data_IF_319621095878
#
_entry.id   IF_319621095878
#
_cell.length_a   1.000
_cell.length_b   1.000
_cell.length_c   1.000
_cell.angle_alpha   90.00
_cell.angle_beta   90.00
_cell.angle_gamma   90.00
#
_symmetry.space_group_name_H-M   'P 1'
#
loop_
_entity.id
_entity.type
_entity.pdbx_description
1 polymer ?
#
# COMPACT_ATOMS: atom_id res chain seq x y z
N UNK A 1 -32.20 -31.10 -36.56
CA UNK A 1 -31.98 -31.03 -35.27
C UNK A 1 -31.63 -29.97 -34.85
N UNK A 2 -32.40 -29.85 -33.72
CA UNK A 2 -32.86 -28.06 -33.37
C UNK A 2 -31.85 -27.43 -32.47
N UNK A 3 -32.32 -25.87 -32.96
CA UNK A 3 -31.06 -24.93 -32.11
C UNK A 3 -31.25 -25.05 -30.81
N UNK A 4 -31.96 -25.97 -30.19
CA UNK A 4 -32.11 -25.51 -28.78
C UNK A 4 -31.03 -26.31 -27.84
N UNK A 5 -30.36 -27.37 -28.56
CA UNK A 5 -29.05 -27.87 -27.68
C UNK A 5 -27.62 -26.94 -27.33
N UNK A 6 -27.91 -25.71 -28.37
CA UNK A 6 -26.64 -24.69 -28.16
C UNK A 6 -26.64 -23.98 -27.43
N UNK A 7 -27.69 -23.81 -26.81
CA UNK A 7 -28.19 -22.70 -26.30
C UNK A 7 -28.25 -23.05 -24.29
N UNK A 8 -28.57 -23.99 -24.28
CA UNK A 8 -29.06 -24.55 -22.92
C UNK A 8 -27.81 -25.16 -22.16
N UNK A 9 -26.74 -25.46 -23.00
CA UNK A 9 -25.36 -26.43 -22.20
C UNK A 9 -24.68 -25.29 -21.65
N UNK A 10 -24.41 -23.80 -22.42
CA UNK A 10 -23.62 -22.93 -21.56
C UNK A 10 -24.25 -22.31 -20.61
N UNK A 11 -25.62 -22.04 -20.82
CA UNK A 11 -26.41 -21.16 -19.42
C UNK A 11 -26.47 -22.39 -18.51
N UNK A 12 -26.54 -23.71 -18.67
CA UNK A 12 -26.58 -24.61 -17.01
C UNK A 12 -25.13 -24.30 -16.98
N UNK A 13 -24.18 -24.44 -18.10
CA UNK A 13 -22.74 -24.66 -17.22
C UNK A 13 -22.50 -22.97 -16.63
N UNK A 14 -23.31 -21.79 -17.17
CA UNK A 14 -23.08 -20.50 -16.56
C UNK A 14 -23.46 -20.58 -15.10
N UNK A 15 -24.84 -21.30 -14.97
CA UNK A 15 -25.40 -21.44 -13.72
C UNK A 15 -25.07 -22.36 -13.01
N UNK A 16 -24.20 -23.19 -13.43
CA UNK A 16 -23.65 -24.85 -12.32
C UNK A 16 -21.73 -23.52 -12.30
N UNK A 17 -21.56 -22.82 -12.68
CA UNK A 17 -19.80 -21.86 -12.31
C UNK A 17 -20.74 -20.78 -11.67
N UNK A 18 -21.86 -20.57 -11.75
CA UNK A 18 -22.79 -19.20 -10.67
C UNK A 18 -23.38 -20.06 -9.24
N UNK A 19 -23.24 -20.91 -9.46
CA UNK A 19 -23.62 -21.86 -8.04
C UNK A 19 -22.42 -22.40 -7.10
N UNK A 20 -21.41 -22.65 -8.24
CA UNK A 20 -20.50 -23.26 -7.73
C UNK A 20 -19.31 -21.86 -7.13
N UNK A 21 -19.51 -20.32 -7.93
CA UNK A 21 -18.74 -18.92 -7.23
C UNK A 21 -19.85 -18.87 -6.44
N UNK A 22 -21.33 -19.14 -6.51
CA UNK A 22 -21.84 -18.83 -4.65
C UNK A 22 -21.60 -19.82 -3.75
N UNK A 23 -21.44 -21.32 -4.37
CA UNK A 23 -21.05 -21.90 -3.17
C UNK A 23 -19.59 -22.12 -2.25
N UNK A 24 -18.41 -21.06 -2.89
CA UNK A 24 -17.29 -20.53 -3.18
C UNK A 24 -16.54 -19.38 -2.84
N UNK A 25 -18.03 -18.62 -2.27
CA UNK A 25 -17.74 -17.61 -1.35
C UNK A 25 -17.84 -17.55 -0.05
N UNK A 26 -16.95 -17.76 1.30
CA UNK A 26 -17.27 -18.18 2.47
C UNK A 26 -17.91 -16.84 2.91
N UNK A 27 -19.14 -17.01 3.07
CA UNK A 27 -20.07 -15.68 3.80
C UNK A 27 -19.47 -14.77 4.93
N UNK A 28 -18.34 -13.62 3.97
CA UNK A 28 -17.61 -12.81 5.07
C UNK A 28 -18.61 -12.32 5.59
N UNK A 29 -18.77 -12.21 7.28
CA UNK A 29 -19.21 -11.22 7.98
C UNK A 29 -18.65 -10.48 7.61
N UNK A 30 -19.42 -9.08 7.15
CA UNK A 30 -19.13 -7.43 7.06
C UNK A 30 -19.24 -6.83 8.26
N UNK A 31 -18.09 -6.72 8.76
CA UNK A 31 -18.17 -5.34 9.75
C UNK A 31 -18.14 -3.99 9.28
N UNK A 32 -18.33 -2.98 9.40
CA UNK A 32 -18.80 -1.80 9.22
C UNK A 32 -18.62 -0.49 9.97
N UNK A 33 -18.90 -0.86 11.59
CA UNK A 33 -18.70 -0.28 13.11
C UNK A 33 -17.43 0.01 13.07
N UNK A 34 -16.55 1.29 13.94
CA UNK A 34 -15.32 0.81 14.34
C UNK A 34 -15.33 0.13 15.69
N UNK A 35 -16.25 0.75 16.37
CA UNK A 35 -16.73 -0.42 17.88
C UNK A 35 -16.50 -2.08 17.54
N UNK A 36 -16.86 -2.51 16.95
CA UNK A 36 -16.89 -4.40 16.30
C UNK A 36 -15.39 -4.42 15.87
N UNK A 37 -14.84 -3.00 14.63
CA UNK A 37 -13.56 -3.44 14.24
C UNK A 37 -12.57 -3.59 15.49
N UNK A 38 -12.57 -2.81 16.47
CA UNK A 38 -11.81 -2.72 17.37
C UNK A 38 -11.92 -3.69 18.31
N UNK A 39 -12.45 -4.16 18.68
CA UNK A 39 -13.08 -5.98 19.24
C UNK A 39 -12.58 -7.09 18.53
N UNK A 40 -12.72 -7.06 17.50
CA UNK A 40 -11.94 -8.05 15.92
C UNK A 40 -10.40 -8.13 16.69
N UNK A 41 -10.03 -6.55 16.32
CA UNK A 41 -8.68 -6.34 15.70
C UNK A 41 -7.95 -6.59 17.44
N UNK A 42 -8.40 -6.88 18.02
CA UNK A 42 -7.90 -6.61 19.48
C UNK A 42 -7.52 -8.30 19.84
N UNK A 43 -8.50 -9.24 19.53
CA UNK A 43 -8.95 -10.07 20.14
C UNK A 43 -8.01 -11.59 19.59
N UNK A 44 -7.46 -12.13 20.62
CA UNK A 44 -6.99 -13.42 19.87
C UNK A 44 -7.02 -14.34 19.20
N UNK A 45 -8.87 -14.40 19.41
CA UNK A 45 -9.50 -15.43 18.62
C UNK A 45 -9.61 -15.18 17.32
N UNK A 46 -8.96 -14.25 16.54
CA UNK A 46 -8.93 -13.87 15.19
C UNK A 46 -7.82 -13.30 14.63
N UNK A 47 -7.15 -14.32 13.92
CA UNK A 47 -6.13 -14.21 13.33
C UNK A 47 -6.20 -13.42 11.31
N UNK A 48 -5.08 -13.75 11.15
CA UNK A 48 -4.71 -13.24 9.18
C UNK A 48 -4.65 -13.94 8.52
N UNK A 49 -3.68 -15.60 8.94
CA UNK A 49 -2.99 -16.29 8.20
C UNK A 49 -3.90 -17.10 7.04
N UNK A 50 -5.04 -17.61 7.32
CA UNK A 50 -5.78 -18.11 6.35
C UNK A 50 -6.17 -17.31 5.17
N UNK A 51 -6.39 -15.76 5.71
CA UNK A 51 -6.90 -14.94 4.43
C UNK A 51 -5.80 -14.62 3.62
N UNK A 52 -4.85 -14.56 4.44
CA UNK A 52 -3.21 -14.37 3.61
C UNK A 52 -2.19 -15.10 2.95
N UNK A 53 -2.90 -16.51 3.18
CA UNK A 53 -2.45 -17.70 2.75
C UNK A 53 -1.55 -17.73 1.28
N UNK A 54 -2.71 -17.37 0.25
CA UNK A 54 -2.36 -16.90 -1.19
C UNK A 54 -0.78 -16.44 -1.15
N UNK A 55 -0.37 -15.36 -0.30
CA UNK A 55 0.95 -14.57 -0.44
C UNK A 55 2.17 -15.52 -0.42
N UNK A 56 2.17 -16.48 0.26
CA UNK A 56 2.96 -18.01 0.25
C UNK A 56 2.88 -18.52 -0.50
N UNK A 57 1.75 -18.96 -1.50
CA UNK A 57 1.70 -19.46 -2.91
C UNK A 57 2.51 -18.86 -3.78
N UNK A 58 2.09 -17.58 -3.76
CA UNK A 58 1.76 -16.48 -5.13
C UNK A 58 3.42 -15.76 -5.31
N UNK A 59 3.53 -15.75 -3.88
CA UNK A 59 4.91 -14.43 -3.75
C UNK A 59 5.82 -14.75 -2.96
N UNK A 60 6.14 -15.97 -2.35
CA UNK A 60 7.08 -16.81 -1.25
C UNK A 60 6.77 -16.10 -0.07
N UNK A 61 6.07 -14.93 0.46
CA UNK A 61 6.12 -14.32 1.78
C UNK A 61 5.75 -15.14 2.73
N UNK A 62 7.15 -15.60 3.64
CA UNK A 62 6.52 -16.00 4.50
C UNK A 62 7.12 -15.20 5.84
N UNK A 63 6.06 -14.17 6.40
CA UNK A 63 6.25 -13.42 7.65
C UNK A 63 5.21 -13.47 8.70
N UNK A 64 4.88 -12.16 9.54
CA UNK A 64 3.86 -11.97 10.63
C UNK A 64 2.48 -11.75 10.02
N UNK A 65 2.53 -11.93 8.79
CA UNK A 65 1.42 -11.58 7.73
C UNK A 65 0.56 -12.72 7.50
N UNK A 66 1.36 -14.10 7.06
CA UNK A 66 0.72 -14.88 6.60
C UNK A 66 1.48 -16.45 7.83
N UNK A 67 2.30 -16.09 8.83
CA UNK A 67 2.48 -16.63 10.15
C UNK A 67 1.92 -16.42 11.01
N UNK A 68 1.02 -17.37 11.81
CA UNK A 68 0.38 -17.32 13.06
C UNK A 68 1.26 -17.40 14.39
N UNK A 69 2.31 -16.59 14.87
CA UNK A 69 2.96 -16.60 15.70
C UNK A 69 3.27 -15.33 16.55
N UNK A 70 2.69 -15.21 17.69
CA UNK A 70 2.93 -14.26 18.67
C UNK A 70 4.19 -13.36 18.95
N UNK A 71 5.18 -14.54 19.35
CA UNK A 71 6.87 -14.19 18.92
C UNK A 71 7.06 -13.25 18.05
N UNK A 72 7.05 -14.24 16.79
CA UNK A 72 7.51 -13.37 15.97
C UNK A 72 6.98 -12.05 15.48
N UNK A 73 5.62 -12.26 15.57
CA UNK A 73 4.77 -11.00 15.24
C UNK A 73 5.33 -9.66 16.03
N UNK A 74 5.92 -9.83 17.37
CA UNK A 74 6.20 -8.61 18.89
C UNK A 74 7.49 -8.39 18.16
N UNK A 75 8.32 -9.21 17.81
CA UNK A 75 9.97 -9.44 17.23
C UNK A 75 9.99 -8.66 16.29
N UNK A 76 9.22 -8.64 15.22
CA UNK A 76 8.88 -8.16 13.96
C UNK A 76 8.02 -6.52 13.70
N UNK A 77 7.38 -6.80 14.70
CA UNK A 77 6.60 -5.30 14.85
C UNK A 77 7.83 -4.35 15.69
N UNK A 78 8.53 -5.06 16.73
CA UNK A 78 9.06 -4.52 17.99
C UNK A 78 10.59 -4.05 16.56
N UNK A 79 11.24 -4.36 15.63
CA UNK A 79 12.09 -4.45 14.79
C UNK A 79 11.59 -2.70 13.73
N UNK A 80 10.82 -2.94 13.43
CA UNK A 80 9.98 -2.31 12.71
C UNK A 80 9.46 -0.99 12.75
N UNK A 81 8.95 -0.81 14.24
CA UNK A 81 8.74 0.23 14.98
C UNK A 81 10.65 0.94 15.60
N UNK A 82 11.17 0.06 15.94
CA UNK A 82 12.77 0.69 15.82
C UNK A 82 13.33 1.53 14.83
N UNK A 83 13.52 0.92 13.65
CA UNK A 83 13.46 1.61 12.46
C UNK A 83 13.00 2.69 12.06
N UNK A 84 11.80 3.00 12.31
CA UNK A 84 10.70 3.93 11.42
C UNK A 84 10.55 4.73 12.94
N UNK A 85 11.23 4.96 14.19
CA UNK A 85 10.97 5.71 15.17
C UNK A 85 12.51 6.78 14.72
N UNK A 86 13.23 5.97 14.22
CA UNK A 86 14.52 6.71 13.76
C UNK A 86 14.33 8.36 12.81
N UNK A 87 13.33 8.13 12.62
CA UNK A 87 13.12 8.95 11.86
C UNK A 87 11.62 10.23 12.15
N UNK A 88 11.94 10.17 13.33
CA UNK A 88 10.81 11.31 14.20
C UNK A 88 11.75 11.84 14.60
N UNK A 89 12.89 11.89 14.89
CA UNK A 89 14.03 12.84 15.11
C UNK A 89 14.19 13.75 13.84
N UNK A 90 14.72 15.35 13.78
CA UNK A 90 14.23 16.00 12.98
C UNK A 90 15.86 16.15 11.98
N UNK A 91 16.98 16.13 12.71
CA UNK A 91 17.93 15.65 11.76
C UNK A 91 17.74 14.28 10.36
N UNK A 92 17.57 13.10 11.41
CA UNK A 92 17.40 11.83 10.62
C UNK A 92 16.29 12.47 9.43
N UNK A 93 15.12 12.85 9.72
CA UNK A 93 14.26 13.54 9.05
C UNK A 93 14.61 14.22 7.98
N UNK A 94 15.34 15.48 7.75
CA UNK A 94 15.41 16.08 7.11
C UNK A 94 17.17 14.92 5.75
N UNK A 95 17.80 14.68 6.38
CA UNK A 95 18.56 13.43 5.84
C UNK A 95 17.82 12.73 4.47
N UNK A 96 16.87 12.05 5.13
CA UNK A 96 15.61 11.47 4.70
C UNK A 96 14.43 12.29 3.85
N UNK A 97 14.48 13.42 3.42
CA UNK A 97 13.98 14.49 2.64
C UNK A 97 14.78 14.43 1.76
N UNK A 98 16.44 14.51 2.17
CA UNK A 98 17.63 15.18 1.12
C UNK A 98 17.57 14.06 -0.10
N UNK A 99 17.63 12.66 0.51
CA UNK A 99 17.50 11.47 -0.15
C UNK A 99 16.55 11.22 -1.23
N UNK A 100 14.95 11.48 -0.41
CA UNK A 100 13.66 11.89 -0.99
C UNK A 100 13.60 12.64 -2.58
N UNK A 101 14.34 13.72 -2.37
CA UNK A 101 14.61 14.68 -3.39
C UNK A 101 15.71 14.61 -4.59
N UNK A 102 16.49 13.97 -4.19
CA UNK A 102 17.82 13.45 -4.80
C UNK A 102 16.97 12.38 -5.84
N UNK A 103 16.58 11.33 -5.78
CA UNK A 103 15.59 9.71 -6.31
C UNK A 103 14.35 10.74 -6.93
N UNK A 104 13.43 11.47 -6.71
CA UNK A 104 12.65 12.26 -7.25
C UNK A 104 13.06 12.89 -8.60
N UNK A 105 13.88 13.78 -8.61
CA UNK A 105 14.75 14.82 -9.15
C UNK A 105 15.70 13.96 -10.57
N UNK A 106 15.67 12.67 -9.58
CA UNK A 106 16.51 12.11 -10.85
C UNK A 106 15.96 11.35 -11.86
N UNK A 107 14.67 10.78 -11.36
CA UNK A 107 13.73 10.09 -11.73
C UNK A 107 13.05 11.07 -12.65
N UNK A 108 12.58 12.16 -12.28
CA UNK A 108 11.63 13.01 -13.09
C UNK A 108 12.72 13.22 -14.08
N UNK A 109 13.62 14.25 -13.69
CA UNK A 109 14.98 14.03 -15.06
C UNK A 109 14.91 13.38 -16.24
N UNK A 110 15.00 11.74 -15.75
CA UNK A 110 14.97 10.36 -16.57
C UNK A 110 14.25 10.49 -17.72
N UNK A 111 12.80 10.72 -17.14
CA UNK A 111 11.39 10.49 -17.43
C UNK A 111 11.48 11.80 -18.37
N UNK A 112 11.79 12.64 -18.90
CA UNK A 112 11.91 14.38 -19.16
C UNK A 112 12.78 14.26 -20.40
N UNK A 113 13.51 13.83 -20.60
CA UNK A 113 14.68 13.37 -21.52
C UNK A 113 14.23 12.44 -22.21
N UNK A 114 13.19 11.25 -21.85
CA UNK A 114 12.58 9.86 -22.73
C UNK A 114 11.32 10.71 -22.97
N UNK A 115 10.42 11.10 -22.16
CA UNK A 115 8.98 12.03 -23.06
C UNK A 115 8.34 12.92 -21.95
N UNK A 116 7.61 13.77 -22.85
CA UNK A 116 7.14 14.94 -22.01
C UNK A 116 5.49 14.31 -21.12
N UNK A 117 5.47 12.74 -21.35
CA UNK A 117 4.26 12.61 -20.85
C UNK A 117 4.62 11.20 -19.88
N UNK A 118 4.14 11.14 -18.95
CA UNK A 118 4.34 9.96 -18.05
C UNK A 118 2.90 9.44 -17.30
N UNK A 119 3.02 8.29 -16.88
CA UNK A 119 1.84 7.48 -16.04
C UNK A 119 2.32 7.88 -14.31
N UNK A 120 1.24 8.56 -13.66
CA UNK A 120 1.42 9.14 -12.84
C UNK A 120 1.49 7.53 -11.81
N UNK A 121 0.70 6.29 -12.73
CA UNK A 121 0.16 5.20 -11.24
C UNK A 121 2.49 4.82 -11.29
N UNK A 122 2.64 4.46 -11.94
CA UNK A 122 4.04 4.12 -12.58
C UNK A 122 5.07 4.87 -11.56
N UNK A 123 4.82 6.29 -11.68
CA UNK A 123 5.80 7.88 -11.10
C UNK A 123 5.60 6.71 -9.31
N UNK A 124 4.63 6.73 -9.11
CA UNK A 124 4.42 6.90 -7.64
C UNK A 124 4.75 5.54 -7.33
N UNK A 125 4.85 4.31 -7.90
CA UNK A 125 4.73 2.93 -7.70
C UNK A 125 6.53 3.27 -7.14
N UNK A 126 7.54 3.87 -8.69
CA UNK A 126 8.60 3.92 -8.61
C UNK A 126 9.30 4.69 -7.50
N UNK A 127 8.82 6.23 -7.68
CA UNK A 127 9.79 6.72 -6.28
C UNK A 127 9.57 6.35 -5.18
N UNK A 128 8.52 5.88 -4.91
CA UNK A 128 8.38 5.04 -3.37
C UNK A 128 8.82 4.01 -3.21
N UNK A 129 8.92 3.23 -4.44
CA UNK A 129 10.10 1.88 -4.32
C UNK A 129 11.71 2.41 -3.88
N UNK A 130 11.79 3.12 -4.90
CA UNK A 130 13.52 3.63 -4.68
C UNK A 130 14.01 4.27 -3.46
N UNK A 131 12.76 5.24 -2.69
CA UNK A 131 12.79 5.77 -1.91
C UNK A 131 12.96 5.03 -0.33
N UNK A 132 11.92 3.69 -0.75
CA UNK A 132 11.91 2.88 0.07
C UNK A 132 13.00 1.77 0.23
N UNK A 133 13.60 1.09 -0.52
CA UNK A 133 14.50 0.39 -1.11
C UNK A 133 15.42 1.31 -0.61
N UNK A 134 16.75 2.54 -0.73
CA UNK A 134 17.07 3.05 -0.37
C UNK A 134 17.54 3.93 0.81
N UNK A 135 16.25 4.31 1.53
CA UNK A 135 16.44 4.95 3.14
C UNK A 135 15.92 3.67 3.93
N UNK A 136 15.14 2.77 3.77
CA UNK A 136 14.79 2.00 4.27
C UNK A 136 15.66 0.72 4.82
N UNK A 137 15.97 0.13 3.34
CA UNK A 137 16.92 -1.07 3.48
C UNK A 137 18.30 -0.91 3.08
N UNK A 138 18.66 0.35 2.38
CA UNK A 138 19.99 0.37 2.22
C UNK A 138 20.43 -0.01 0.99
N UNK A 139 19.65 -0.41 0.09
CA UNK A 139 19.54 -0.78 -1.29
C UNK A 139 19.34 -0.06 -2.42
N UNK A 140 20.63 -0.07 -3.25
CA UNK A 140 20.30 0.80 -4.76
C UNK A 140 20.17 0.05 -5.87
N UNK A 141 18.48 0.72 -5.92
CA UNK A 141 17.73 -0.08 -7.12
C UNK A 141 18.52 0.49 -8.16
N UNK A 142 18.23 -0.76 -9.58
CA UNK A 142 18.32 -0.39 -10.64
C UNK A 142 17.76 0.03 -11.66
N UNK A 143 17.14 0.27 -12.81
CA UNK A 143 16.24 0.46 -13.48
C UNK A 143 15.27 -0.62 -13.49
N UNK A 144 15.55 -1.72 -13.53
CA UNK A 144 14.85 -2.97 -13.91
C UNK A 144 13.86 -3.46 -12.60
N UNK A 145 14.82 -3.05 -11.58
CA UNK A 145 14.13 -3.74 -10.39
C UNK A 145 12.92 -1.85 -9.96
N UNK A 146 13.73 -0.83 -10.15
CA UNK A 146 12.00 -0.14 -9.98
C UNK A 146 10.93 -0.05 -11.05
N UNK A 147 11.45 -0.39 -12.56
CA UNK A 147 10.35 -0.43 -13.56
C UNK A 147 9.40 -1.56 -13.52
N UNK A 148 10.31 -3.17 -13.26
CA UNK A 148 9.63 -4.53 -13.40
C UNK A 148 8.91 -4.59 -12.16
N UNK A 149 9.29 -4.91 -11.01
CA UNK A 149 9.49 -5.16 -9.90
C UNK A 149 7.84 -4.75 -9.38
N UNK A 150 7.29 -3.66 -9.47
CA UNK A 150 6.03 -3.39 -9.08
C UNK A 150 4.83 -3.54 -10.00
N UNK A 151 5.32 -3.75 -11.23
CA UNK A 151 4.39 -4.64 -12.01
C UNK A 151 4.20 -5.78 -12.33
N UNK A 152 5.14 -6.54 -11.64
CA UNK A 152 5.26 -8.20 -11.29
C UNK A 152 4.63 -8.38 -10.33
N UNK A 153 4.86 -7.50 -9.40
CA UNK A 153 3.63 -7.83 -7.82
C UNK A 153 2.07 -7.58 -8.19
N UNK A 154 2.08 -6.84 -8.67
CA UNK A 154 0.83 -6.27 -9.38
C UNK A 154 -0.34 -7.52 -10.18
N UNK A 155 0.61 -7.71 -11.36
CA UNK A 155 -0.04 -8.74 -12.16
C UNK A 155 -0.15 -10.26 -11.58
N UNK A 156 0.80 -10.69 -10.75
CA UNK A 156 0.63 -11.94 -9.77
C UNK A 156 -0.33 -11.97 -8.55
N UNK A 157 -1.59 -10.60 -7.90
CA UNK A 157 -1.95 -10.22 -7.67
C UNK A 157 -3.35 -10.65 -7.96
N UNK A 158 -3.15 -11.01 -9.41
CA UNK A 158 -4.70 -11.13 -10.24
C UNK A 158 -4.45 -12.52 -10.85
N UNK A 159 -3.28 -12.68 -11.34
CA UNK A 159 -2.58 -13.87 -12.10
C UNK A 159 -1.88 -14.85 -11.30
N UNK A 160 -2.33 -15.07 -9.99
CA UNK A 160 -1.58 -15.59 -9.24
C UNK A 160 -0.99 -17.47 -9.09
N UNK A 161 -1.34 -17.42 -10.33
CA UNK A 161 -0.41 -19.14 -10.91
C UNK A 161 0.06 -18.88 -12.21
N UNK A 162 0.49 -17.70 -12.54
CA UNK A 162 1.42 -17.55 -13.91
C UNK A 162 2.71 -17.66 -13.33
N UNK A 163 3.28 -18.65 -13.82
CA UNK A 163 4.07 -19.54 -13.56
C UNK A 163 5.47 -18.27 -14.54
N UNK A 164 5.32 -17.76 -15.33
CA UNK A 164 6.61 -17.37 -16.10
C UNK A 164 6.29 -16.10 -15.15
N UNK A 165 5.85 -15.15 -14.85
CA UNK A 165 5.85 -13.88 -13.70
C UNK A 165 6.59 -14.51 -12.14
N UNK A 166 6.29 -15.60 -11.87
CA UNK A 166 7.31 -15.72 -10.60
C UNK A 166 8.30 -16.43 -10.91
N UNK A 167 8.60 -16.49 -12.38
CA UNK A 167 9.93 -17.14 -12.16
C UNK A 167 10.53 -16.24 -12.73
N UNK A 168 10.46 -15.00 -13.46
CA UNK A 168 10.91 -13.87 -13.76
C UNK A 168 10.90 -12.78 -12.20
N UNK A 169 9.95 -13.14 -11.41
CA UNK A 169 10.21 -12.23 -9.88
C UNK A 169 11.40 -12.72 -9.38
N UNK A 170 11.97 -14.27 -9.12
CA UNK A 170 12.97 -15.23 -8.56
C UNK A 170 13.91 -14.62 -9.36
N UNK A 171 14.02 -14.65 -10.42
CA UNK A 171 15.36 -14.01 -11.53
C UNK A 171 15.87 -12.51 -10.80
N UNK A 172 14.99 -11.28 -11.12
CA UNK A 172 15.26 -10.16 -10.57
C UNK A 172 15.26 -10.30 -9.23
N UNK A 173 15.33 -10.83 -8.42
CA UNK A 173 15.75 -11.02 -6.39
C UNK A 173 17.60 -11.63 -6.61
N UNK A 174 17.46 -12.48 -7.59
CA UNK A 174 19.06 -13.45 -8.11
C UNK A 174 19.62 -12.26 -8.35
N UNK A 175 19.76 -11.29 -9.45
CA UNK A 175 20.02 -10.57 -10.17
C UNK A 175 20.90 -8.91 -8.94
N UNK A 176 19.87 -8.97 -8.11
CA UNK A 176 20.04 -7.97 -7.06
C UNK A 176 20.90 -8.67 -5.62
N UNK A 177 20.92 -9.73 -5.37
CA UNK A 177 21.09 -10.77 -4.50
C UNK A 177 22.46 -9.65 -3.70
N UNK A 178 23.35 -9.92 -4.43
CA UNK A 178 24.34 -8.95 -3.54
C UNK A 178 23.74 -7.65 -2.46
N UNK A 179 23.29 -7.02 -3.55
CA UNK A 179 23.19 -5.63 -2.43
C UNK A 179 21.59 -5.87 -1.63
N UNK A 180 20.89 -7.10 -1.61
CA UNK A 180 20.63 -7.11 -0.34
C UNK A 180 20.68 -8.06 0.75
N UNK A 181 22.38 -8.85 0.07
CA UNK A 181 23.04 -9.41 1.00
C UNK A 181 23.64 -8.52 1.88
N UNK A 182 23.84 -7.36 1.71
CA UNK A 182 24.90 -6.25 2.23
C UNK A 182 23.55 -5.33 2.99
N UNK A 183 22.55 -5.27 2.79
CA UNK A 183 21.32 -4.59 3.58
C UNK A 183 21.31 -5.40 4.81
N UNK A 184 22.02 -4.40 5.85
CA UNK A 184 21.83 -4.35 7.50
C UNK A 184 20.20 -4.46 7.86
N UNK A 185 19.46 -3.89 7.68
CA UNK A 185 18.13 -3.81 8.01
C UNK A 185 17.56 -5.25 7.15
N UNK A 186 18.06 -5.61 6.10
CA UNK A 186 17.12 -7.01 5.46
C UNK A 186 17.45 -8.10 6.02
N UNK A 187 19.20 -8.25 6.74
CA UNK A 187 19.37 -9.34 7.60
C UNK A 187 19.09 -9.38 9.26
N UNK A 188 18.42 -8.13 9.62
CA UNK A 188 18.14 -7.88 10.71
C UNK A 188 16.74 -8.87 10.56
N UNK A 189 15.82 -8.35 9.52
CA UNK A 189 14.80 -9.13 9.09
C UNK A 189 14.85 -10.49 8.80
N UNK A 190 15.71 -10.82 8.02
CA UNK A 190 16.11 -12.38 7.78
C UNK A 190 15.89 -13.05 8.82
N UNK A 191 16.97 -12.55 10.00
CA UNK A 191 17.07 -13.54 11.56
C UNK A 191 15.81 -13.09 12.38
N UNK A 192 15.50 -12.32 12.39
CA UNK A 192 13.97 -12.35 13.06
C UNK A 192 13.17 -14.01 12.31
N UNK A 193 13.49 -13.90 11.17
CA UNK A 193 12.10 -14.53 10.08
C UNK A 193 12.60 -16.29 10.43
N UNK A 194 14.19 -16.46 10.62
CA UNK A 194 14.82 -17.42 10.97
C UNK A 194 14.95 -18.51 12.34
N UNK A 195 14.10 -17.22 13.09
CA UNK A 195 14.42 -18.09 14.33
C UNK A 195 13.19 -18.80 14.76
N UNK A 196 12.63 -18.84 13.76
CA UNK A 196 10.85 -19.36 13.94
C UNK A 196 10.56 -20.74 12.76
N UNK A 197 11.87 -21.09 12.29
CA UNK A 197 11.56 -22.16 11.13
C UNK A 197 10.85 -23.25 11.33
N UNK A 198 11.17 -23.90 12.32
CA UNK A 198 10.32 -24.82 12.98
C UNK A 198 8.80 -24.82 13.46
N UNK A 199 7.82 -23.69 12.99
CA UNK A 199 6.17 -23.69 13.06
C UNK A 199 5.91 -23.74 12.47
N UNK A 200 6.20 -23.56 10.84
CA UNK A 200 5.62 -23.82 10.03
C UNK A 200 5.98 -25.50 9.75
N UNK A 201 5.17 -26.32 10.64
CA UNK A 201 5.42 -27.92 10.42
C UNK A 201 5.23 -28.72 9.29
N UNK A 202 4.92 -28.35 8.03
CA UNK A 202 4.11 -28.67 6.92
C UNK A 202 4.81 -27.65 5.86
N UNK A 203 6.22 -27.28 5.93
CA UNK A 203 7.14 -26.89 4.99
C UNK A 203 8.11 -27.75 5.32
N UNK A 204 9.10 -28.11 3.68
CA UNK A 204 9.97 -28.70 4.11
C UNK A 204 11.40 -27.56 4.60
N UNK A 205 12.13 -28.12 5.17
CA UNK A 205 13.10 -27.11 5.61
C UNK A 205 13.80 -26.17 4.45
N UNK A 206 14.02 -27.16 3.04
CA UNK A 206 14.37 -25.90 2.35
C UNK A 206 13.73 -25.21 1.45
N UNK A 207 12.62 -25.37 1.72
CA UNK A 207 11.94 -24.53 1.03
C UNK A 207 11.35 -23.01 1.44
N UNK A 208 11.17 -23.56 3.50
CA UNK A 208 10.96 -22.60 4.00
C UNK A 208 12.42 -21.75 3.82
N UNK A 209 13.38 -22.03 3.98
CA UNK A 209 14.78 -21.14 3.85
C UNK A 209 14.79 -20.44 2.25
N UNK A 210 14.31 -20.87 1.51
CA UNK A 210 14.18 -20.18 0.36
C UNK A 210 13.13 -19.01 0.76
N UNK A 211 12.03 -19.24 1.04
CA UNK A 211 10.74 -18.29 1.42
C UNK A 211 11.34 -17.13 2.62
N UNK A 212 11.91 -17.41 3.31
CA UNK A 212 12.34 -16.66 4.13
C UNK A 212 13.69 -15.79 3.73
N UNK A 213 14.45 -15.98 2.41
CA UNK A 213 15.82 -15.16 2.05
C UNK A 213 14.67 -14.51 1.16
N UNK A 214 13.53 -14.71 0.93
CA UNK A 214 12.94 -13.31 -0.11
C UNK A 214 12.97 -11.98 0.37
N UNK A 215 13.32 -10.66 -0.46
CA UNK A 215 12.95 -9.53 0.12
C UNK A 215 12.09 -8.81 -0.11
N UNK A 216 10.26 -9.78 -0.36
CA UNK A 216 9.42 -9.33 -0.39
C UNK A 216 8.75 -9.55 0.66
N UNK A 217 8.98 -9.96 1.84
CA UNK A 217 9.22 -10.68 3.22
C UNK A 217 8.91 -9.22 3.65
N UNK A 218 9.44 -8.01 3.11
CA UNK A 218 9.89 -6.86 3.46
C UNK A 218 9.41 -5.65 2.71
N UNK A 219 9.29 -6.02 1.19
CA UNK A 219 8.99 -4.84 0.29
C UNK A 219 7.69 -4.87 0.39
N UNK A 220 6.62 -5.52 0.38
CA UNK A 220 5.57 -5.86 -0.22
C UNK A 220 4.92 -5.35 1.31
N UNK A 221 4.93 -5.42 2.50
CA UNK A 221 4.27 -4.95 3.59
C UNK A 221 4.59 -3.08 3.53
N UNK A 222 5.56 -2.84 2.81
CA UNK A 222 6.26 -1.70 3.24
C UNK A 222 6.32 -0.62 2.08
N UNK A 223 6.22 -1.20 0.82
CA UNK A 223 5.75 0.10 -0.41
C UNK A 223 4.54 -0.49 -0.83
N UNK A 224 3.77 -1.32 -0.55
CA UNK A 224 2.78 -1.44 -1.78
C UNK A 224 1.36 -0.92 -1.02
N UNK A 225 1.38 -0.70 0.13
CA UNK A 225 0.54 0.31 1.30
C UNK A 225 1.15 1.88 0.90
N UNK A 226 2.06 2.10 0.70
CA UNK A 226 2.81 3.39 0.56
C UNK A 226 2.33 4.06 -0.80
N UNK A 227 2.81 3.54 -1.93
CA UNK A 227 2.84 3.84 -3.05
C UNK A 227 1.06 4.40 -3.41
N UNK A 228 0.08 3.33 -2.89
CA UNK A 228 -1.25 4.05 -3.18
C UNK A 228 -1.68 5.34 -2.33
N UNK A 229 -0.76 5.56 -0.94
CA UNK A 229 -1.23 7.23 -0.08
C UNK A 229 -0.35 8.22 -1.36
N UNK A 230 0.67 8.11 -1.93
CA UNK A 230 1.34 8.80 -2.51
C UNK A 230 0.35 9.15 -3.64
N UNK A 231 0.18 8.05 -4.39
CA UNK A 231 -0.59 8.22 -5.55
C UNK A 231 -2.11 8.45 -5.37
N UNK A 232 -2.99 8.43 -4.36
CA UNK A 232 -4.25 8.91 -4.05
C UNK A 232 -4.27 10.43 -3.72
N UNK A 233 -3.10 10.74 -2.89
CA UNK A 233 -3.02 12.11 -2.57
C UNK A 233 -2.37 13.35 -4.46
N UNK A 234 -1.80 12.40 -4.83
CA UNK A 234 -1.28 12.92 -6.09
C UNK A 234 -2.77 13.21 -6.92
N UNK A 235 -3.49 12.68 -6.93
CA UNK A 235 -4.81 12.54 -7.61
C UNK A 235 -5.63 13.37 -7.07
N UNK A 236 -5.47 13.75 -5.75
CA UNK A 236 -6.54 14.89 -5.61
C UNK A 236 -6.21 16.61 -5.22
N UNK A 237 -4.99 16.35 -5.58
CA UNK A 237 -3.83 17.55 -5.39
C UNK A 237 -4.15 18.09 -7.04
N UNK A 238 -3.96 16.90 -8.09
CA UNK A 238 -4.45 17.49 -9.74
C UNK A 238 -5.66 18.08 -9.64
N UNK A 239 -6.56 17.61 -9.43
CA UNK A 239 -7.80 18.14 -9.71
C UNK A 239 -8.18 19.34 -8.47
N UNK A 240 -6.98 19.66 -7.47
CA UNK A 240 -7.19 21.11 -6.50
C UNK A 240 -6.19 21.70 -6.83
N UNK A 241 -5.53 23.32 -8.04
CA UNK A 241 -4.69 23.54 -8.05
C UNK A 241 -4.88 24.87 -6.90
N UNK A 242 -5.79 24.89 -6.05
CA UNK A 242 -5.80 25.70 -5.08
C UNK A 242 -5.10 25.30 -4.10
N UNK A 243 -5.25 23.99 -3.52
CA UNK A 243 -4.13 23.08 -2.60
C UNK A 243 -2.79 23.28 -2.99
N UNK A 244 -2.93 22.85 -4.09
CA UNK A 244 -1.45 22.85 -4.65
C UNK A 244 -0.50 24.45 -4.64
N UNK A 245 -1.37 25.28 -5.04
CA UNK A 245 -0.66 26.60 -4.57
C UNK A 245 -0.46 26.75 -3.32
N UNK A 246 -1.53 26.73 -2.44
CA UNK A 246 -1.14 26.96 -0.92
C UNK A 246 -0.22 25.92 -0.06
N UNK A 247 0.01 24.56 -0.98
CA UNK A 247 0.71 24.28 -0.31
C UNK A 247 2.60 24.50 -0.92
N UNK A 248 2.35 24.79 -2.27
CA UNK A 248 4.08 25.30 -3.00
C UNK A 248 4.05 26.51 -2.00
N UNK A 249 3.32 27.56 -1.72
CA UNK A 249 3.31 28.73 -1.10
C UNK A 249 4.39 28.83 0.38
N UNK A 250 4.27 27.26 0.78
CA UNK A 250 4.61 26.68 2.02
C UNK A 250 6.09 26.28 1.85
N UNK A 251 6.05 25.59 0.46
CA UNK A 251 7.60 25.20 0.47
C UNK A 251 8.37 26.23 -0.35
N UNK A 252 9.39 26.24 0.75
CA UNK A 252 10.56 27.32 -0.30
C UNK A 252 11.21 26.23 -0.48
N UNK A 253 12.15 26.65 -1.68
CA UNK A 253 13.23 25.84 -2.96
C UNK A 253 14.31 25.06 -1.82
N UNK A 254 14.54 25.31 -0.71
CA UNK A 254 15.53 24.91 0.22
C UNK A 254 14.81 23.64 1.81
N UNK A 255 13.22 24.00 1.40
CA UNK A 255 12.67 22.86 2.21
C UNK A 255 13.39 21.24 3.21
N UNK A 256 14.29 21.92 4.32
CA UNK A 256 14.87 20.87 4.78
C UNK A 256 14.16 19.63 5.22
N UNK A 257 12.85 20.33 5.76
CA UNK A 257 11.51 19.35 6.40
C UNK A 257 10.26 19.69 5.99
N UNK A 258 9.26 18.88 6.09
CA UNK A 258 8.03 19.13 5.75
C UNK A 258 7.24 18.86 7.31
N UNK A 259 7.81 18.91 7.97
CA UNK A 259 7.05 18.28 10.17
C UNK A 259 6.17 19.11 9.59
N UNK A 260 6.44 20.99 9.77
CA UNK A 260 5.08 21.74 10.06
C UNK A 260 4.29 22.04 9.18
N UNK A 261 4.36 21.69 7.81
CA UNK A 261 2.80 21.72 6.43
C UNK A 261 2.11 20.90 7.44
N UNK A 262 1.35 21.92 8.48
CA UNK A 262 0.33 21.33 8.82
C UNK A 262 -0.82 20.71 7.60
N UNK A 263 -0.96 22.24 6.50
CA UNK A 263 -2.04 21.59 5.24
C UNK A 263 -1.50 19.82 4.68
N UNK A 264 -0.13 19.85 4.25
CA UNK A 264 0.11 18.49 3.94
C UNK A 264 -0.13 17.11 4.42
N UNK A 265 -0.22 17.72 5.98
CA UNK A 265 -0.20 16.63 6.75
C UNK A 265 -1.71 16.41 6.71
N UNK A 266 -2.90 17.35 6.56
CA UNK A 266 -4.68 17.36 6.93
C UNK A 266 -4.89 17.01 5.26
N UNK A 267 -4.07 17.36 4.17
CA UNK A 267 -4.56 16.34 2.75
C UNK A 267 -4.07 14.99 3.17
N UNK A 268 -2.92 14.79 3.53
CA UNK A 268 -2.91 13.53 3.63
C UNK A 268 -3.52 12.00 4.67
N UNK A 269 -4.29 12.81 5.77
CA UNK A 269 -5.13 12.34 6.38
C UNK A 269 -6.51 12.15 5.58
N UNK A 270 -6.49 13.30 5.13
CA UNK A 270 -8.17 13.20 4.34
C UNK A 270 -8.00 12.30 3.19
N UNK A 271 -6.75 12.02 2.95
CA UNK A 271 -6.48 10.91 1.36
C UNK A 271 -6.81 9.82 2.24
N UNK A 272 -6.34 9.32 3.12
CA UNK A 272 -5.62 8.20 3.92
C UNK A 272 -7.28 7.74 4.48
N UNK A 273 -8.58 9.11 5.12
CA UNK A 273 -9.83 8.56 5.09
C UNK A 273 -10.46 8.20 3.96
N UNK A 274 -10.10 8.98 2.63
CA UNK A 274 -11.44 8.95 1.61
C UNK A 274 -10.84 7.54 0.99
N UNK A 275 -9.77 7.22 1.12
CA UNK A 275 -8.77 6.39 0.25
C UNK A 275 -8.06 5.15 0.89
N UNK A 276 -8.58 4.47 1.93
CA UNK A 276 -7.08 3.79 2.75
C UNK A 276 -6.73 2.94 1.82
N UNK A 277 -5.36 2.57 1.40
CA UNK A 277 -4.41 1.37 0.76
C UNK A 277 -5.43 0.68 1.28
N UNK A 278 -5.46 0.18 3.01
CA UNK A 278 -6.15 -1.24 2.80
C UNK A 278 -7.48 -0.79 3.25
N UNK A 279 -8.45 -0.94 2.17
CA UNK A 279 -10.09 -0.88 2.17
C UNK A 279 -10.84 -1.93 3.44
N UNK A 280 -9.87 -3.37 2.98
CA UNK A 280 -10.80 -4.00 4.04
C UNK A 280 -9.47 -5.08 4.73
N UNK A 281 -10.04 -5.64 6.06
CA UNK A 281 -9.01 -6.47 6.55
C UNK A 281 -10.05 -7.56 7.04
N UNK A 282 -9.22 -8.74 6.49
CA UNK A 282 -9.76 -10.01 6.61
C UNK A 282 -9.28 -10.45 8.20
N UNK A 283 -9.77 -11.03 8.72
CA UNK A 283 -9.58 -12.24 9.63
C UNK A 283 -10.36 -13.27 9.48
N UNK A 284 -10.03 -14.19 10.14
CA UNK A 284 -10.42 -16.10 11.07
C UNK A 284 -10.86 -15.99 12.15
N UNK A 285 -11.90 -16.15 12.53
CA UNK A 285 -12.37 -16.44 13.54
C UNK A 285 -11.72 -17.74 13.96
N UNK A 286 -10.71 -17.86 15.05
CA UNK A 286 -10.36 -19.18 15.27
C UNK A 286 -11.22 -20.70 16.07
N UNK A 287 -12.24 -20.25 16.67
CA UNK A 287 -12.98 -21.10 17.39
C UNK A 287 -14.22 -21.67 16.29
N UNK A 288 -14.65 -20.56 15.53
CA UNK A 288 -15.57 -20.83 14.52
C UNK A 288 -15.37 -21.19 13.52
N UNK A 289 -14.10 -20.75 12.69
CA UNK A 289 -13.52 -21.01 10.92
C UNK A 289 -14.26 -20.17 10.45
N UNK A 290 -14.68 -19.24 10.94
CA UNK A 290 -15.91 -18.62 9.71
C UNK A 290 -14.30 -17.10 9.01
N UNK A 291 -14.81 -16.53 7.90
CA UNK A 291 -13.87 -14.90 7.90
C UNK A 291 -14.72 -14.09 8.04
N UNK A 292 -14.17 -13.04 8.36
CA UNK A 292 -14.73 -11.67 8.66
C UNK A 292 -14.05 -10.40 8.04
N UNK A 293 -14.77 -9.82 7.33
CA UNK A 293 -13.99 -8.84 7.03
C UNK A 293 -14.48 -7.53 7.03
N UNK A 294 -13.88 -6.63 7.76
CA UNK A 294 -13.41 -5.26 8.11
C UNK A 294 -13.36 -4.29 7.34
N UNK A 295 -14.75 -3.83 7.09
CA UNK A 295 -14.48 -2.46 5.56
C UNK A 295 -14.20 -1.34 6.36
N UNK A 296 -12.52 -0.82 6.09
CA UNK A 296 -12.17 0.56 6.67
C UNK A 296 -13.10 1.25 6.12
N UNK A 297 -12.72 1.13 4.59
CA UNK A 297 -13.58 2.39 3.90
C UNK A 297 -15.01 2.84 4.20
N UNK A 298 -15.77 1.64 4.79
CA UNK A 298 -17.62 2.08 4.95
C UNK A 298 -17.30 2.54 6.27
N UNK A 299 -16.45 2.20 7.29
CA UNK A 299 -16.27 2.96 8.61
C UNK A 299 -15.78 4.58 8.38
N UNK A 300 -14.55 4.91 7.64
CA UNK A 300 -14.12 5.48 7.28
C UNK A 300 -15.21 6.82 6.33
N UNK A 301 -16.25 6.49 5.95
CA UNK A 301 -17.06 7.24 4.69
C UNK A 301 -18.85 7.11 5.33
N UNK A 302 -18.66 6.77 6.67
CA UNK A 302 -19.83 6.39 7.48
C UNK A 302 -20.20 8.03 8.00
N UNK A 303 -21.79 8.60 7.31
CA UNK A 303 -22.16 9.42 7.51
C UNK A 303 -22.89 10.00 8.63
N UNK A 304 -22.78 9.40 9.63
CA UNK A 304 -23.15 9.19 11.35
C UNK A 304 -21.99 9.40 11.84
N UNK A 305 -20.41 9.22 11.59
CA UNK A 305 -19.74 9.83 12.15
C UNK A 305 -19.03 10.99 11.77
N UNK A 306 -19.04 11.03 10.18
CA UNK A 306 -18.03 12.01 9.57
C UNK A 306 -19.45 13.00 9.14
N UNK A 307 -20.56 13.03 9.11
CA UNK A 307 -21.01 14.20 9.45
C UNK A 307 -21.99 13.84 7.28
N UNK A 308 -22.70 15.16 7.35
CA UNK A 308 -23.26 14.86 5.82
C UNK A 308 -21.91 14.95 4.73
N UNK A 309 -20.81 15.48 4.99
CA UNK A 309 -19.70 15.90 3.99
C UNK A 309 -18.81 14.50 3.99
N UNK A 310 -18.99 13.51 4.90
CA UNK A 310 -18.36 12.21 5.10
C UNK A 310 -17.48 11.66 3.28
N UNK A 311 -18.35 12.10 2.26
CA UNK A 311 -17.88 11.62 1.00
C UNK A 311 -17.41 12.61 0.29
N UNK A 312 -16.77 14.11 0.72
CA UNK A 312 -16.13 15.23 0.03
C UNK A 312 -15.00 14.98 0.69
N UNK A 313 -13.81 15.37 -0.40
CA UNK A 313 -12.61 15.66 0.50
C UNK A 313 -12.00 16.59 1.14
N UNK A 314 -11.58 16.87 2.39
CA UNK A 314 -11.78 18.41 3.01
C UNK A 314 -10.50 18.46 3.87
N UNK A 315 -9.63 18.20 3.40
CA UNK A 315 -8.64 18.64 4.06
C UNK A 315 -8.49 18.99 6.10
N UNK A 316 -9.66 20.17 5.86
CA UNK A 316 -9.58 20.86 6.94
C UNK A 316 -10.53 20.35 8.20
N UNK A 317 -11.13 19.23 8.08
CA UNK A 317 -11.71 18.42 8.77
C UNK A 317 -10.34 17.84 9.84
N UNK A 318 -9.09 18.21 9.27
CA UNK A 318 -8.56 17.50 10.24
C UNK A 318 -7.36 18.51 11.06
N UNK A 319 -8.22 19.74 10.80
CA UNK A 319 -7.46 21.19 11.15
C UNK A 319 -7.93 21.62 13.24
N UNK A 320 -8.64 20.72 13.28
CA UNK A 320 -9.36 20.75 14.49
C UNK A 320 -9.16 19.29 15.49
N UNK A 321 -9.80 19.14 16.49
CA UNK A 321 -9.33 17.76 17.10
C UNK A 321 -10.65 17.15 16.71
N UNK A 322 -10.59 15.78 16.10
CA UNK A 322 -11.70 15.08 16.01
C UNK A 322 -12.15 14.59 17.19
N UNK A 323 -13.53 14.43 17.25
CA UNK A 323 -14.47 14.09 18.05
C UNK A 323 -13.96 12.22 18.40
N UNK A 324 -14.49 11.88 20.22
CA UNK A 324 -14.05 10.80 20.04
C UNK A 324 -14.38 9.46 19.31
N UNK A 325 -15.53 9.43 18.42
CA UNK A 325 -16.01 8.56 17.42
C UNK A 325 -15.56 8.59 16.25
N UNK A 326 -14.87 9.96 15.64
CA UNK A 326 -14.26 10.14 14.76
C UNK A 326 -12.52 9.18 14.93
N UNK A 327 -11.71 9.74 16.16
CA UNK A 327 -10.70 9.26 16.04
C UNK A 327 -10.56 7.88 16.36
N UNK A 328 -12.17 7.24 16.75
CA UNK A 328 -12.14 5.77 17.14
C UNK A 328 -12.40 5.04 15.64
N UNK A 329 -12.95 5.72 14.96
CA UNK A 329 -13.10 5.18 13.14
C UNK A 329 -12.29 5.49 12.55
N UNK A 330 -11.42 6.43 12.81
CA UNK A 330 -10.17 7.07 11.61
C UNK A 330 -8.88 5.66 12.28
N UNK A 331 -9.26 4.72 10.79
CA UNK A 331 -8.26 3.44 10.94
C UNK A 331 -7.49 2.94 9.67
N UNK A 332 -6.71 4.06 9.34
CA UNK A 332 -5.55 3.92 8.03
C UNK A 332 -4.97 3.45 8.07
N UNK A 333 -4.23 2.58 8.97
CA UNK A 333 -3.19 2.08 8.98
C UNK A 333 -3.60 1.04 10.34
N UNK A 334 -4.75 0.16 10.04
CA UNK A 334 -5.45 -0.26 11.20
C UNK A 334 -4.93 0.05 12.66
N UNK A 335 -4.89 -1.13 14.11
CA UNK A 335 -4.22 -0.75 15.00
C UNK A 335 -2.92 -1.27 15.45
N UNK A 336 -2.50 -1.97 14.40
CA UNK A 336 -0.83 -2.73 14.48
C UNK A 336 0.49 -2.36 13.95
N UNK A 337 -0.14 -1.34 12.59
CA UNK A 337 0.55 -0.82 12.14
C UNK A 337 1.94 0.38 12.65
N UNK A 338 3.02 -0.47 12.31
CA UNK A 338 4.49 0.48 13.32
C UNK A 338 4.70 1.73 12.44
N UNK A 339 4.51 1.93 11.11
CA UNK A 339 4.00 3.22 11.01
C UNK A 339 3.16 4.07 10.89
N UNK A 340 2.25 3.63 11.75
CA UNK A 340 1.09 4.79 12.25
C UNK A 340 1.36 5.75 13.06
N UNK A 341 2.71 5.52 13.49
CA UNK A 341 3.47 6.42 14.98
C UNK A 341 4.08 7.36 13.88
N UNK A 342 3.63 8.30 12.96
CA UNK A 342 4.03 9.47 12.04
C UNK A 342 4.93 9.55 10.67
N UNK A 343 5.69 8.36 10.83
CA UNK A 343 6.36 8.13 10.06
C UNK A 343 5.47 7.84 8.36
N UNK A 344 4.78 6.92 8.35
CA UNK A 344 3.80 7.41 7.13
C UNK A 344 3.55 8.61 6.45
N UNK A 345 3.18 9.27 7.56
CA UNK A 345 2.36 10.73 6.88
C UNK A 345 3.84 11.99 6.59
N UNK A 346 4.68 11.11 7.25
CA UNK A 346 6.10 12.03 7.01
C UNK A 346 6.63 11.42 5.65
N UNK A 347 7.25 10.24 5.31
CA UNK A 347 7.33 9.56 4.19
C UNK A 347 6.43 9.59 3.16
N UNK A 348 5.16 9.48 3.37
CA UNK A 348 4.36 9.83 2.03
C UNK A 348 4.16 11.12 1.33
N UNK A 349 4.25 12.70 2.70
CA UNK A 349 4.19 13.95 2.49
C UNK A 349 5.63 14.14 1.72
N UNK A 350 6.68 13.81 2.14
CA UNK A 350 7.45 14.25 1.76
C UNK A 350 8.01 14.10 0.18
N UNK A 351 7.62 12.62 -0.15
CA UNK A 351 7.38 12.32 -1.71
C UNK A 351 6.30 13.18 -2.59
N UNK A 352 5.03 14.00 -1.84
CA UNK A 352 4.38 14.14 -2.36
C UNK A 352 4.78 15.83 -2.83
N UNK A 353 5.87 16.14 -1.38
CA UNK A 353 5.93 17.89 -1.86
C UNK A 353 7.12 18.01 -2.81
N UNK A 354 8.09 16.64 -2.85
CA UNK A 354 9.17 17.04 -3.71
C UNK A 354 8.72 16.72 -5.00
N UNK A 355 7.78 15.70 -5.43
CA UNK A 355 7.06 15.49 -6.24
C UNK A 355 6.51 16.95 -7.04
N UNK A 356 5.93 17.53 -5.83
CA UNK A 356 5.31 18.84 -6.33
C UNK A 356 6.19 20.62 -6.50
N UNK A 357 7.57 20.36 -5.61
CA UNK A 357 8.42 20.82 -5.74
C UNK A 357 9.17 20.98 -7.60
N UNK A 358 9.42 19.93 -8.05
CA UNK A 358 10.31 20.04 -9.42
C UNK A 358 8.62 19.64 -10.33
N UNK A 359 7.55 19.60 -10.46
CA UNK A 359 6.74 20.03 -11.38
C UNK A 359 5.41 20.73 -11.25
N UNK A 360 5.72 21.67 -10.74
CA UNK A 360 4.10 22.27 -9.57
C UNK A 360 2.80 22.34 -10.46
N UNK A 361 2.89 22.80 -11.82
CA UNK A 361 2.36 22.63 -13.12
C UNK A 361 2.12 21.05 -13.41
N UNK A 362 1.41 19.97 -12.78
CA UNK A 362 1.21 18.68 -12.60
C UNK A 362 -0.38 19.03 -13.62
N UNK A 363 -0.16 18.69 -14.73
CA UNK A 363 -1.34 18.73 -15.48
C UNK A 363 -1.90 17.29 -15.91
N UNK A 364 -3.20 16.62 -16.16
CA UNK A 364 -3.97 15.53 -16.73
C UNK A 364 -3.74 15.71 -18.16
N UNK A 365 -2.89 15.21 -19.05
CA UNK A 365 -2.66 14.63 -20.53
C UNK A 365 -4.57 14.51 -20.94
N UNK A 366 -4.12 15.63 -22.35
CA UNK A 366 -5.91 16.07 -22.88
C UNK A 366 -6.00 14.45 -23.17
N UNK A 367 -5.72 13.78 -23.19
CA UNK A 367 -5.66 12.70 -24.08
C UNK A 367 -6.83 11.02 -23.39
N UNK A 368 -6.98 11.76 -22.05
CA UNK A 368 -7.42 10.91 -20.92
C UNK A 368 -9.35 11.16 -20.96
N UNK A 369 -9.97 10.65 -20.63
CA UNK A 369 -11.56 10.66 -20.32
C UNK A 369 -11.27 11.57 -19.06
N UNK A 370 -12.11 12.96 -18.71
CA UNK A 370 -12.18 13.04 -18.01
C UNK A 370 -12.08 12.68 -16.21
N UNK A 371 -10.78 13.15 -15.84
CA UNK A 371 -10.70 12.97 -14.03
C UNK A 371 -11.72 12.98 -13.39
N UNK A 372 -12.54 12.56 -12.56
CA UNK A 372 -13.61 12.20 -11.83
C UNK A 372 -13.90 13.94 -11.37
N UNK A 373 -14.92 15.08 -11.68
CA UNK A 373 -15.05 16.34 -10.79
C UNK A 373 -14.56 15.80 -9.57
N UNK A 374 -14.26 17.14 -8.92
CA UNK A 374 -13.99 17.32 -7.56
C UNK A 374 -15.09 16.77 -6.69
N UNK A 375 -16.42 16.61 -6.70
CA UNK A 375 -17.55 16.18 -5.99
C UNK A 375 -17.25 15.06 -5.63
N UNK A 376 -17.13 14.61 -6.97
CA UNK A 376 -16.97 12.65 -7.09
C UNK A 376 -15.42 12.03 -6.51
N UNK A 377 -15.92 11.38 -5.76
CA UNK A 377 -14.78 10.01 -5.27
C UNK A 377 -14.15 9.81 -6.47
N UNK A 378 -12.94 9.62 -5.81
CA UNK A 378 -11.80 8.78 -6.81
C UNK A 378 -12.17 7.16 -6.84
N UNK A 379 -12.31 6.14 -7.74
CA UNK A 379 -12.39 4.81 -7.68
C UNK A 379 -11.41 4.22 -7.59
N UNK A 380 -11.25 3.44 -6.37
CA UNK A 380 -10.08 2.69 -5.72
C UNK A 380 -9.84 1.19 -6.23
N UNK A 381 -10.71 0.97 -7.13
CA UNK A 381 -10.39 -0.74 -8.15
C UNK A 381 -8.95 -0.44 -8.41
N UNK A 382 -8.34 -1.78 -8.41
CA UNK A 382 -6.84 -1.83 -8.39
C UNK A 382 -6.04 -0.97 -10.05
N UNK A 383 -7.37 -1.09 -10.89
CA UNK A 383 -6.38 -0.39 -12.44
C UNK A 383 -7.18 1.20 -12.72
N UNK A 384 -7.92 1.32 -11.90
CA UNK A 384 -8.14 2.68 -12.37
C UNK A 384 -6.86 3.80 -11.81
N UNK A 385 -7.15 4.31 -13.18
CA UNK A 385 -6.06 5.38 -13.48
C UNK A 385 -4.93 5.10 -13.90
N UNK A 386 -4.38 3.68 -14.17
CA UNK A 386 -3.42 2.84 -14.39
C UNK A 386 -2.66 3.65 -15.72
N UNK A 387 -3.35 3.92 -16.78
CA UNK A 387 -2.86 4.83 -17.53
C UNK A 387 -2.79 6.27 -18.17
N UNK A 388 -3.38 7.10 -16.51
CA UNK A 388 -3.29 8.36 -16.76
C UNK A 388 -1.72 8.71 -16.65
N UNK A 389 -1.52 9.61 -17.70
CA UNK A 389 -1.07 10.21 -18.88
C UNK A 389 -1.11 11.88 -17.82
N UNK A 390 0.45 12.06 -17.23
CA UNK A 390 0.53 13.58 -16.36
C UNK A 390 1.18 14.60 -17.47
N UNK A 391 1.55 15.54 -17.64
CA UNK A 391 2.66 16.63 -18.06
C UNK A 391 3.50 17.43 -16.48
N UNK A 392 4.60 16.93 -16.70
CA UNK A 392 5.41 17.94 -15.68
C UNK A 392 5.97 19.06 -16.09
#
# INVERSE_FOLDING_TARGET
MTPLFLIVVPFVMLLIRFRQWKKCKPSNITISTANEAHKILKSSDYNRQKPNEWLIETLSIVNPFTINDASLQKAFKTNAMKILTNYTNQQNYEKLVLTIRNRIQHRITLLQLKNRKFCLSKLAKQVTLDCFLTEILGVHANEDLLTELPELIIHLWKNRNDKTAKDRLKQIFQTHNDQFSQSKTWQQIKTILSERSNIISNMSTNDFDEKISNPLNIIVPGWETMWRVVFYTLLELIRRPNLVEQLCSQFNEHSKSYRDCLLLEWILKETLRLYPPTKNIYRTNLNTGENVCISVQQIHRDKTVWGSDALNFNPYRFKDILTPEQQQSYLPFSISCPARFGFAYKFAGAIVAEILNFGPNFSIAKEFESMPPTDKLLDLVRDSYNDLLINI
#
